data_IF_820757511057
#
_entry.id   IF_820757511057
#
_cell.length_a   1.000
_cell.length_b   1.000
_cell.length_c   1.000
_cell.angle_alpha   90.00
_cell.angle_beta   90.00
_cell.angle_gamma   90.00
#
_symmetry.space_group_name_H-M   'P 1'
#
loop_
_entity.id
_entity.type
_entity.pdbx_description
1 polymer ?
#
# COMPACT_ATOMS: atom_id res chain seq x y z
N UNK A 1 -1.84 -10.48 -10.68
CA UNK A 1 -1.14 -9.25 -10.56
C UNK A 1 -0.53 -8.64 -9.30
N UNK A 2 0.78 -8.72 -9.46
CA UNK A 2 1.66 -8.42 -7.88
C UNK A 2 1.35 -6.62 -7.83
N UNK A 3 0.30 -6.67 -6.97
CA UNK A 3 -0.20 -5.32 -5.98
C UNK A 3 0.56 -4.57 -5.49
N UNK A 4 1.09 -3.32 -6.15
CA UNK A 4 1.99 -2.53 -5.83
C UNK A 4 1.56 -1.20 -6.05
N UNK A 5 2.32 -0.22 -4.67
CA UNK A 5 1.91 0.84 -4.62
C UNK A 5 3.10 1.79 -4.84
N UNK A 6 2.57 3.00 -5.73
CA UNK A 6 3.75 3.65 -6.27
C UNK A 6 4.50 4.58 -5.25
N UNK A 7 6.07 4.57 -5.47
CA UNK A 7 6.67 4.96 -4.44
C UNK A 7 7.88 5.93 -5.18
N UNK A 8 7.58 7.32 -4.76
CA UNK A 8 8.06 8.13 -5.51
C UNK A 8 9.12 9.12 -5.24
N UNK A 9 9.29 8.96 -3.53
CA UNK A 9 9.95 9.53 -2.92
C UNK A 9 11.48 9.78 -2.85
N UNK A 10 12.28 8.52 -3.67
CA UNK A 10 13.71 8.51 -3.87
C UNK A 10 13.87 8.36 -5.12
N UNK A 11 13.15 8.20 -6.33
CA UNK A 11 13.26 8.19 -7.25
C UNK A 11 11.61 7.80 -8.48
N UNK A 12 11.64 8.86 -9.60
CA UNK A 12 10.54 8.76 -10.45
C UNK A 12 10.28 6.97 -11.15
N UNK A 13 8.76 6.48 -11.22
CA UNK A 13 8.49 5.36 -11.57
C UNK A 13 9.23 4.56 -10.66
N UNK A 14 9.19 4.90 -9.32
CA UNK A 14 9.71 3.94 -8.37
C UNK A 14 7.99 3.22 -7.85
N UNK A 15 7.87 1.79 -7.17
CA UNK A 15 6.89 1.14 -6.64
C UNK A 15 7.27 0.67 -5.49
N UNK A 16 6.87 -0.15 -4.40
CA UNK A 16 6.70 -1.00 -3.57
C UNK A 16 5.91 -1.63 -3.18
N UNK A 17 6.25 -2.97 -3.19
CA UNK A 17 5.21 -4.23 -2.64
C UNK A 17 5.66 -5.45 -1.53
N UNK A 18 4.65 -5.96 -1.12
CA UNK A 18 5.07 -7.19 -0.48
C UNK A 18 4.17 -8.06 -0.83
N UNK A 19 4.75 -9.52 -1.05
CA UNK A 19 4.43 -10.57 -1.16
C UNK A 19 4.83 -11.62 -0.21
N UNK A 20 3.86 -12.84 0.47
CA UNK A 20 4.32 -13.55 1.39
C UNK A 20 5.72 -13.47 1.74
N UNK A 21 6.43 -13.74 0.73
CA UNK A 21 7.77 -13.96 1.21
C UNK A 21 8.71 -12.78 1.50
N UNK A 22 7.87 -11.20 1.24
CA UNK A 22 8.70 -10.32 1.91
C UNK A 22 8.11 -9.74 2.92
N UNK A 23 6.56 -10.70 3.01
CA UNK A 23 6.27 -10.07 4.88
C UNK A 23 7.05 -11.32 5.08
N UNK A 24 6.89 -12.17 5.16
CA UNK A 24 7.93 -12.99 6.39
C UNK A 24 9.07 -12.76 6.74
N UNK A 25 9.95 -12.34 5.62
CA UNK A 25 11.32 -11.40 6.03
C UNK A 25 11.27 -10.71 6.39
N UNK A 26 10.20 -9.79 6.35
CA UNK A 26 10.33 -8.11 7.31
C UNK A 26 9.05 -8.59 8.67
N UNK A 27 8.67 -9.85 8.75
CA UNK A 27 8.37 -9.80 10.28
C UNK A 27 9.17 -10.66 10.96
N UNK A 28 10.47 -11.53 10.26
CA UNK A 28 11.68 -11.98 10.82
C UNK A 28 12.45 -11.26 11.17
N UNK A 29 12.97 -9.91 10.82
CA UNK A 29 13.97 -8.81 10.99
C UNK A 29 12.81 -8.37 11.62
N UNK A 30 12.09 -7.89 11.89
CA UNK A 30 11.35 -6.58 13.26
C UNK A 30 10.92 -7.57 14.47
N UNK A 31 11.00 -8.80 14.42
CA UNK A 31 10.69 -9.57 15.59
C UNK A 31 9.23 -9.54 15.95
N UNK A 32 8.34 -9.27 15.08
CA UNK A 32 6.87 -9.22 15.21
C UNK A 32 6.07 -9.72 14.10
N UNK A 33 4.93 -9.22 14.25
CA UNK A 33 4.16 -9.39 13.16
C UNK A 33 3.62 -8.05 12.40
N UNK A 34 3.18 -8.54 10.77
CA UNK A 34 2.64 -7.53 10.32
C UNK A 34 1.01 -6.57 10.80
N UNK A 35 0.74 -7.80 11.76
CA UNK A 35 -0.27 -7.35 11.98
C UNK A 35 -0.45 -6.44 13.29
N UNK A 36 0.72 -7.25 14.24
CA UNK A 36 0.87 -6.26 15.36
C UNK A 36 1.58 -4.63 14.99
N UNK A 37 2.24 -4.34 14.37
CA UNK A 37 3.22 -3.39 13.99
C UNK A 37 1.76 -2.28 13.34
N UNK A 38 1.18 -2.27 12.34
CA UNK A 38 -0.15 -2.00 11.56
C UNK A 38 -1.15 -1.07 13.01
N UNK A 39 -1.36 -1.96 13.45
CA UNK A 39 -2.21 -2.10 14.79
C UNK A 39 -2.23 -1.29 15.85
N UNK A 40 -0.45 -1.23 16.34
CA UNK A 40 0.09 -0.27 17.07
C UNK A 40 0.68 1.20 16.39
N UNK A 41 -0.02 1.11 15.29
CA UNK A 41 0.71 2.32 14.69
C UNK A 41 2.30 2.68 14.79
N UNK A 42 3.18 1.31 14.45
CA UNK A 42 4.52 1.41 15.33
C UNK A 42 5.11 1.00 13.38
N UNK A 43 5.13 2.69 13.22
CA UNK A 43 5.50 2.78 11.61
C UNK A 43 6.79 3.61 12.26
N UNK A 44 7.77 3.99 12.93
CA UNK A 44 8.65 4.89 12.88
C UNK A 44 9.75 4.33 12.05
N UNK A 45 11.27 4.97 12.27
CA UNK A 45 12.19 4.66 11.81
C UNK A 45 12.47 3.57 11.53
N UNK A 46 12.64 2.82 12.55
CA UNK A 46 13.28 1.02 12.59
C UNK A 46 12.48 0.04 11.54
N UNK A 47 11.04 0.53 11.70
CA UNK A 47 10.11 -0.41 10.29
C UNK A 47 10.79 0.33 9.15
N UNK A 48 11.05 1.80 8.65
CA UNK A 48 11.02 2.34 7.57
C UNK A 48 12.69 1.56 7.18
N UNK A 49 13.52 1.38 8.12
CA UNK A 49 14.87 0.98 7.47
C UNK A 49 15.02 -0.57 7.52
N UNK A 50 14.20 -0.92 7.95
CA UNK A 50 14.27 -2.82 7.87
C UNK A 50 12.94 -2.77 6.39
N UNK A 51 12.22 -2.43 6.21
CA UNK A 51 11.04 -2.54 5.29
C UNK A 51 11.46 -1.86 4.11
N UNK A 52 11.89 -1.10 3.65
CA UNK A 52 12.49 -0.11 2.33
C UNK A 52 13.38 -1.44 1.45
N UNK A 53 14.64 -1.49 2.10
CA UNK A 53 15.16 -3.03 1.59
C UNK A 53 14.84 -4.19 1.16
N UNK A 54 13.43 -4.66 1.59
CA UNK A 54 12.72 -5.94 1.09
C UNK A 54 11.53 -5.08 0.02
N UNK A 55 11.17 -4.30 0.56
CA UNK A 55 9.93 -3.84 -0.50
C UNK A 55 10.51 -3.56 -1.43
N UNK A 56 11.49 -2.53 -1.73
CA UNK A 56 12.11 -1.86 -2.80
C UNK A 56 13.08 -3.14 -3.90
N UNK A 57 13.59 -4.04 -2.99
CA UNK A 57 14.56 -4.92 -3.61
C UNK A 57 15.03 -4.98 -5.14
N UNK A 58 13.92 -4.80 -5.76
CA UNK A 58 13.67 -5.00 -7.59
C UNK A 58 13.94 -3.97 -8.30
N UNK A 59 14.38 -2.36 -7.35
CA UNK A 59 14.64 -1.34 -7.64
C UNK A 59 16.00 -1.10 -7.39
N UNK A 60 16.96 -1.92 -7.01
CA UNK A 60 18.25 -1.84 -6.28
C UNK A 60 18.68 -2.96 -6.34
N UNK A 61 20.21 -2.62 -7.08
CA UNK A 61 20.69 -4.04 -6.89
C UNK A 61 21.30 -4.53 -5.84
N UNK A 62 21.90 -3.76 -4.81
CA UNK A 62 21.77 -4.25 -3.10
C UNK A 62 21.31 -3.27 -2.15
N UNK A 63 20.55 -3.27 -2.04
CA UNK A 63 19.36 -2.81 -0.94
C UNK A 63 19.82 -2.91 0.53
N UNK A 64 20.64 -2.21 0.95
CA UNK A 64 21.21 -2.11 2.67
C UNK A 64 20.25 -1.02 3.07
N UNK A 65 20.25 -1.15 4.01
CA UNK A 65 19.52 -0.19 5.44
C UNK A 65 20.60 1.01 5.29
N UNK A 66 21.57 1.27 5.24
CA UNK A 66 22.57 1.90 5.20
C UNK A 66 22.15 2.91 4.16
N UNK A 67 22.15 2.14 2.72
CA UNK A 67 21.61 3.03 1.53
C UNK A 67 20.08 3.64 1.86
N UNK A 68 19.43 2.84 2.73
CA UNK A 68 17.89 3.73 2.74
C UNK A 68 17.90 4.49 3.49
N UNK A 69 19.22 4.65 5.26
CA UNK A 69 19.25 5.60 5.97
C UNK A 69 19.85 6.92 5.18
N UNK A 70 20.84 7.00 4.25
CA UNK A 70 21.33 8.21 3.55
C UNK A 70 19.80 8.75 2.75
N UNK A 71 18.88 7.82 2.25
CA UNK A 71 18.04 8.03 1.20
C UNK A 71 16.49 8.64 2.32
N UNK A 72 16.60 8.32 3.39
CA UNK A 72 15.83 8.87 4.25
C UNK A 72 15.93 10.56 4.94
N UNK A 73 17.34 10.40 5.19
CA UNK A 73 18.17 11.48 5.87
C UNK A 73 17.49 12.83 4.52
N UNK A 74 18.29 12.36 3.49
CA UNK A 74 18.39 13.28 2.05
C UNK A 74 16.82 13.77 1.77
N UNK A 75 15.74 12.73 1.96
CA UNK A 75 14.15 13.65 1.92
C UNK A 75 13.97 14.06 3.37
N UNK A 76 14.43 13.64 4.49
CA UNK A 76 13.37 14.73 5.52
C UNK A 76 14.74 15.87 6.21
N UNK A 77 15.65 16.24 5.10
CA UNK A 77 16.48 17.43 4.71
C UNK A 77 15.68 18.28 4.05
N UNK A 78 14.63 17.76 2.92
CA UNK A 78 14.04 18.96 1.88
C UNK A 78 12.97 19.05 2.88
N UNK A 79 12.40 20.53 2.34
CA UNK A 79 11.26 21.48 3.58
C UNK A 79 9.87 20.91 3.08
N UNK A 80 8.96 20.57 4.25
CA UNK A 80 8.24 19.80 4.14
C UNK A 80 7.92 18.56 3.84
N UNK A 81 8.88 17.80 4.09
CA UNK A 81 9.17 16.21 4.16
C UNK A 81 9.02 15.89 5.21
N UNK A 82 7.91 14.61 5.57
CA UNK A 82 8.19 13.72 6.75
C UNK A 82 8.33 12.45 6.31
N UNK A 83 8.30 11.84 7.91
CA UNK A 83 8.62 10.23 7.91
C UNK A 83 7.51 9.29 6.88
N UNK A 84 6.18 10.01 7.22
CA UNK A 84 5.00 9.53 7.28
C UNK A 84 4.67 9.32 5.57
N UNK A 85 5.53 10.42 4.58
CA UNK A 85 5.87 10.31 3.33
C UNK A 85 6.23 9.00 2.85
N UNK A 86 6.94 8.38 3.42
CA UNK A 86 7.70 6.91 3.34
C UNK A 86 6.83 5.88 4.24
N UNK A 87 6.61 6.00 5.51
CA UNK A 87 5.83 5.20 6.27
C UNK A 87 4.29 4.85 5.38
N UNK A 88 3.93 5.60 5.17
CA UNK A 88 2.12 5.56 4.22
C UNK A 88 2.16 5.14 3.26
N UNK A 89 3.35 5.08 2.35
CA UNK A 89 3.13 3.63 1.25
C UNK A 89 3.82 2.54 1.28
N UNK A 90 4.56 2.31 2.35
CA UNK A 90 4.93 0.95 2.88
C UNK A 90 4.11 0.07 3.52
N UNK A 91 3.01 1.09 4.19
CA UNK A 91 1.53 0.51 5.47
C UNK A 91 0.97 0.31 4.18
N UNK A 92 0.70 1.16 3.02
CA UNK A 92 -0.49 0.71 2.04
C UNK A 92 -0.15 -0.74 1.52
N UNK A 93 1.60 -1.07 0.68
CA UNK A 93 1.55 -1.51 0.20
C UNK A 93 1.37 -2.75 0.96
N UNK A 94 1.99 -3.12 2.30
CA UNK A 94 0.99 -4.55 3.25
C UNK A 94 -0.29 -4.35 3.60
N UNK A 95 -0.92 -3.45 3.34
CA UNK A 95 -2.24 -4.10 3.02
C UNK A 95 -2.63 -4.24 1.77
N UNK A 96 -1.92 -3.83 0.72
CA UNK A 96 -2.11 -4.35 -0.44
C UNK A 96 -1.79 -5.51 -0.99
N UNK A 97 -0.95 -6.10 -0.36
CA UNK A 97 -0.72 -7.75 -0.43
C UNK A 97 -1.65 -8.63 -0.33
N UNK A 98 -3.00 -8.05 0.23
CA UNK A 98 -4.54 -9.28 0.74
C UNK A 98 -4.06 -9.92 1.98
N UNK A 99 -3.03 -9.46 2.97
CA UNK A 99 -2.64 -10.17 4.13
C UNK A 99 -3.81 -10.33 4.94
N UNK A 100 -4.68 -9.11 4.66
CA UNK A 100 -5.81 -9.22 5.94
C UNK A 100 -7.39 -8.85 4.92
N UNK A 101 -6.95 -9.48 4.09
CA UNK A 101 -8.30 -10.45 2.92
C UNK A 101 -8.27 -8.84 1.93
N UNK A 102 -9.40 -9.56 0.68
CA UNK A 102 -9.00 -8.70 -0.28
C UNK A 102 -9.66 -7.25 -0.55
N UNK A 103 -10.96 -6.98 0.01
CA UNK A 103 -11.78 -5.78 0.81
C UNK A 103 -10.38 -4.62 1.15
N UNK A 104 -9.61 -5.17 1.89
CA UNK A 104 -8.63 -3.98 2.74
C UNK A 104 -7.83 -3.94 1.48
N UNK A 105 -7.18 -5.21 0.59
CA UNK A 105 -6.28 -4.63 -0.12
C UNK A 105 -6.88 -3.86 -1.17
N UNK A 106 -7.74 -3.99 -2.22
CA UNK A 106 -8.71 -3.33 -2.74
C UNK A 106 -8.62 -1.86 -2.67
N UNK A 107 -9.37 -1.66 -1.34
CA UNK A 107 -9.17 -0.09 -0.81
C UNK A 107 -7.85 0.57 -0.17
N UNK A 108 -7.25 -0.40 -0.11
CA UNK A 108 -5.57 0.09 0.09
C UNK A 108 -5.03 0.83 -1.65
N UNK A 109 -5.29 -0.18 -2.42
CA UNK A 109 -4.72 0.43 -3.78
C UNK A 109 -6.21 1.24 -4.48
N UNK A 110 -7.11 2.18 -4.24
CA UNK A 110 -8.13 2.90 -4.54
C UNK A 110 -9.15 2.40 -4.79
N UNK A 111 -9.15 0.55 -5.48
CA UNK A 111 -9.73 0.20 -6.25
C UNK A 111 -11.76 0.17 -5.97
N UNK A 112 -11.77 0.62 -4.81
CA UNK A 112 -12.97 0.92 -4.29
C UNK A 112 -13.49 2.56 -4.32
N UNK A 113 -12.72 3.61 -5.29
CA UNK A 113 -13.39 4.99 -5.79
C UNK A 113 -13.42 4.48 -7.21
N UNK A 114 -12.78 3.83 -8.19
CA UNK A 114 -13.29 3.68 -9.63
C UNK A 114 -14.57 2.86 -9.13
N UNK A 115 -14.83 1.94 -8.77
CA UNK A 115 -16.09 1.19 -9.05
C UNK A 115 -17.33 1.73 -8.02
N UNK A 116 -17.31 2.83 -7.33
CA UNK A 116 -18.50 3.74 -6.78
C UNK A 116 -19.03 4.53 -7.96
N UNK A 117 -18.04 4.89 -9.13
CA UNK A 117 -18.27 5.57 -10.06
C UNK A 117 -19.44 4.89 -11.16
N UNK A 118 -18.90 3.51 -11.22
CA UNK A 118 -19.43 2.70 -11.95
C UNK A 118 -20.81 2.09 -11.39
N UNK A 119 -20.98 2.26 -10.38
CA UNK A 119 -22.78 1.78 -10.20
C UNK A 119 -23.69 3.01 -9.88
N UNK A 120 -23.40 3.95 -10.12
CA UNK A 120 -24.25 5.18 -9.91
C UNK A 120 -25.29 5.02 -11.65
N UNK A 121 -24.13 4.96 -12.58
CA UNK A 121 -25.01 4.82 -13.78
C UNK A 121 -25.80 3.76 -14.06
N UNK A 122 -25.32 2.51 -13.69
CA UNK A 122 -26.39 1.34 -14.13
C UNK A 122 -27.97 1.33 -13.49
N UNK A 123 -28.40 2.11 -12.35
CA UNK A 123 -29.37 1.83 -11.77
C UNK A 123 -30.50 2.78 -12.48
N UNK A 124 -30.19 3.68 -13.37
CA UNK A 124 -31.46 4.55 -13.61
C UNK A 124 -31.93 4.47 -15.18
N UNK A 125 -31.91 2.97 -15.47
CA UNK A 125 -33.01 2.65 -16.68
C UNK A 125 -33.84 1.39 -16.35
N UNK A 126 -34.60 0.70 -15.38
CA UNK A 126 -35.20 -0.19 -15.21
C UNK A 126 -36.20 0.47 -14.10
N UNK A 127 -37.25 1.60 -14.35
CA UNK A 127 -38.46 1.49 -13.85
C UNK A 127 -39.23 2.23 -14.92
N UNK A 128 -39.67 1.45 -16.17
CA UNK A 128 -40.93 1.79 -16.79
C UNK A 128 -42.18 0.44 -16.90
N UNK A 129 -42.58 -0.13 -15.69
CA UNK A 129 -43.97 -0.55 -15.35
C UNK A 129 -44.49 -0.97 -16.62
N UNK A 130 -44.64 -2.21 -15.85
CA UNK A 130 -45.80 -3.47 -15.91
C UNK A 130 -46.58 -2.84 -14.72
N UNK A 131 -47.70 -2.41 -14.87
CA UNK A 131 -48.81 -2.86 -14.75
C UNK A 131 -50.12 -3.09 -15.66
N UNK A 132 -50.54 -3.95 -15.74
CA UNK A 132 -51.88 -4.92 -14.96
C UNK A 132 -53.14 -4.65 -15.39
N UNK A 133 -53.49 -5.66 -16.25
CA UNK A 133 -54.29 -6.69 -16.39
C UNK A 133 -55.81 -6.44 -16.46
N UNK A 134 -56.72 -7.07 -17.43
CA UNK A 134 -58.01 -7.46 -17.54
C UNK A 134 -59.00 -7.47 -16.51
N UNK A 135 -60.16 -6.99 -16.13
CA UNK A 135 -61.32 -7.85 -16.21
C UNK A 135 -62.38 -7.01 -16.39
#
# INVERSE_FOLDING_TARGET
MKKSIPFEVFGPNQFIYFDILRLAELERALGKSVNEILQRQDVGINFCLTALPIGLKHHYHKPTPALFAEKIEEHLAKEAASLDDIATPIAKAILASGVFGKEIADRAMGVDEELAEEDEEAESKNVEKETGTKE
#
